data_IF_111546713557
#
_entry.id   IF_111546713557
#
_cell.length_a   1.000
_cell.length_b   1.000
_cell.length_c   1.000
_cell.angle_alpha   90.00
_cell.angle_beta   90.00
_cell.angle_gamma   90.00
#
_symmetry.space_group_name_H-M   'P 1'
#
loop_
_entity.id
_entity.type
_entity.pdbx_description
1 polymer ?
#
# COMPACT_ATOMS: atom_id res chain seq x y z
N UNK A 1 36.27 25.69 -47.33
CA UNK A 1 37.24 25.67 -46.55
C UNK A 1 36.44 25.99 -45.13
N UNK A 2 36.07 24.64 -44.71
CA UNK A 2 36.57 23.49 -44.04
C UNK A 2 37.36 23.89 -43.00
N UNK A 3 37.19 24.66 -41.74
CA UNK A 3 38.04 24.57 -40.61
C UNK A 3 37.64 23.19 -39.99
N UNK A 4 38.40 22.17 -40.62
CA UNK A 4 38.47 20.50 -39.57
C UNK A 4 38.86 21.34 -38.28
N UNK A 5 38.37 21.10 -37.58
CA UNK A 5 38.53 20.76 -36.07
C UNK A 5 39.76 19.66 -35.72
N UNK A 6 40.95 19.75 -34.83
CA UNK A 6 41.46 18.50 -35.09
C UNK A 6 40.71 17.58 -34.53
N UNK A 7 40.91 16.18 -35.28
CA UNK A 7 40.23 14.70 -34.77
C UNK A 7 40.62 14.18 -33.36
N UNK A 8 41.48 15.20 -32.86
CA UNK A 8 41.76 15.14 -31.19
C UNK A 8 40.81 15.92 -30.34
N UNK A 9 40.14 16.89 -30.86
CA UNK A 9 39.09 17.64 -30.19
C UNK A 9 37.45 16.97 -30.64
N UNK A 10 37.56 16.10 -31.85
CA UNK A 10 36.14 14.99 -31.87
C UNK A 10 36.28 13.73 -30.69
N UNK A 11 37.37 13.57 -30.65
CA UNK A 11 37.65 12.54 -30.16
C UNK A 11 37.55 12.82 -28.35
N UNK A 12 38.13 13.95 -28.09
CA UNK A 12 37.64 14.31 -26.56
C UNK A 12 36.39 15.09 -26.21
N UNK A 13 35.36 15.24 -27.32
CA UNK A 13 34.02 15.40 -27.24
C UNK A 13 33.06 14.39 -27.28
N UNK A 14 33.95 12.86 -27.96
CA UNK A 14 33.29 11.89 -28.26
C UNK A 14 33.47 11.00 -26.54
N UNK A 15 34.62 11.38 -26.16
CA UNK A 15 35.05 10.90 -24.89
C UNK A 15 33.82 10.98 -24.14
N UNK A 16 34.31 12.09 -23.82
CA UNK A 16 33.37 13.13 -22.82
C UNK A 16 31.16 12.78 -23.15
N UNK A 17 31.14 12.79 -24.36
CA UNK A 17 29.78 12.42 -24.26
C UNK A 17 29.45 10.81 -24.05
N UNK A 18 30.76 9.88 -24.40
CA UNK A 18 30.81 8.20 -23.53
C UNK A 18 30.93 8.19 -22.41
N UNK A 19 31.30 9.24 -21.45
CA UNK A 19 31.53 9.07 -19.86
C UNK A 19 30.26 9.63 -19.61
N UNK A 20 29.85 10.38 -20.16
CA UNK A 20 28.44 11.15 -19.38
C UNK A 20 27.21 10.14 -19.58
N UNK A 21 27.36 9.39 -21.05
CA UNK A 21 26.47 8.59 -21.66
C UNK A 21 26.05 7.07 -20.94
N UNK A 22 27.27 6.58 -19.81
CA UNK A 22 27.15 5.20 -19.23
C UNK A 22 26.75 4.99 -17.59
N UNK A 23 25.46 4.69 -17.75
CA UNK A 23 24.76 4.36 -16.42
C UNK A 23 25.42 4.81 -14.94
N UNK A 24 24.60 5.20 -14.39
CA UNK A 24 24.80 5.35 -12.74
C UNK A 24 24.87 4.13 -12.10
N UNK A 25 26.18 3.86 -11.19
CA UNK A 25 26.25 2.49 -10.85
C UNK A 25 25.15 2.12 -10.63
N UNK A 26 24.74 0.78 -11.21
CA UNK A 26 23.87 -0.02 -10.71
C UNK A 26 23.33 -0.26 -9.37
N UNK A 27 24.58 -0.18 -8.72
CA UNK A 27 24.00 -0.53 -7.39
C UNK A 27 22.55 0.72 -6.12
N UNK A 28 22.74 1.45 -7.14
CA UNK A 28 21.62 2.57 -6.65
C UNK A 28 20.35 2.78 -7.34
N UNK A 29 20.65 2.28 -8.50
CA UNK A 29 18.90 2.06 -9.42
C UNK A 29 17.86 1.21 -8.67
N UNK A 30 18.92 0.06 -8.24
CA UNK A 30 17.76 -0.95 -6.98
C UNK A 30 17.02 0.05 -6.11
N UNK A 31 18.11 0.51 -5.23
CA UNK A 31 17.81 1.80 -3.91
C UNK A 31 16.18 2.67 -4.79
N UNK A 32 16.50 3.25 -5.56
CA UNK A 32 15.67 4.34 -6.38
C UNK A 32 14.76 3.39 -6.35
N UNK A 33 14.38 2.20 -7.15
CA UNK A 33 13.59 1.71 -7.57
C UNK A 33 12.56 0.81 -6.53
N UNK A 34 12.77 0.83 -5.63
CA UNK A 34 12.32 0.34 -4.48
C UNK A 34 11.80 1.64 -3.55
N UNK A 35 12.30 2.82 -3.87
CA UNK A 35 11.92 3.50 -3.02
C UNK A 35 10.69 4.28 -3.89
N UNK A 36 10.39 4.11 -5.17
CA UNK A 36 9.48 4.40 -6.07
C UNK A 36 8.24 3.82 -6.01
N UNK A 37 8.31 2.35 -5.86
CA UNK A 37 7.53 1.35 -5.18
C UNK A 37 6.77 1.74 -4.44
N UNK A 38 7.62 2.24 -3.42
CA UNK A 38 7.03 2.73 -2.08
C UNK A 38 5.79 3.89 -2.16
N UNK A 39 6.61 4.60 -2.99
CA UNK A 39 5.62 5.73 -3.88
C UNK A 39 3.84 5.38 -4.44
N UNK A 40 4.39 3.90 -5.19
CA UNK A 40 3.01 3.47 -5.68
C UNK A 40 2.13 2.66 -4.81
N UNK A 41 2.76 2.02 -3.59
CA UNK A 41 2.24 1.75 -2.16
C UNK A 41 1.37 2.49 -1.81
N UNK A 42 2.01 3.65 -1.41
CA UNK A 42 1.10 4.71 -0.57
C UNK A 42 -0.45 5.71 -1.72
N UNK A 43 -0.15 5.53 -3.05
CA UNK A 43 -0.69 5.93 -3.88
C UNK A 43 -2.26 4.99 -4.00
N UNK A 44 -1.92 3.39 -4.20
CA UNK A 44 -3.18 2.73 -4.05
C UNK A 44 -3.42 2.69 -3.16
N UNK A 45 -3.12 2.74 -1.97
CA UNK A 45 -3.45 2.81 -0.59
C UNK A 45 -4.31 3.53 -0.54
N UNK A 46 -4.13 4.99 -0.27
CA UNK A 46 -4.80 6.24 -0.76
C UNK A 46 -6.34 5.52 -1.33
N UNK A 47 -6.61 5.06 -2.24
CA UNK A 47 -7.39 4.14 -2.96
C UNK A 47 -8.59 3.65 -1.88
N UNK A 48 -7.52 2.61 -1.29
CA UNK A 48 -8.32 1.88 -0.16
C UNK A 48 -8.54 2.23 1.40
N UNK A 49 -8.65 3.42 1.62
CA UNK A 49 -8.80 4.02 3.00
C UNK A 49 -10.29 4.15 3.13
N UNK A 50 -10.92 4.29 1.80
CA UNK A 50 -12.52 4.60 1.72
C UNK A 50 -13.36 2.73 2.47
N UNK A 51 -12.46 1.94 1.48
CA UNK A 51 -13.11 0.60 1.83
C UNK A 51 -13.75 -0.09 3.15
N UNK A 52 -13.51 0.49 3.83
CA UNK A 52 -13.79 0.13 5.48
C UNK A 52 -15.11 0.23 5.70
N UNK A 53 -15.63 1.94 5.32
CA UNK A 53 -16.76 2.11 5.58
C UNK A 53 -17.79 1.77 4.22
N UNK A 54 -17.13 1.16 3.31
CA UNK A 54 -18.43 0.99 1.73
C UNK A 54 -18.43 -0.32 2.45
N UNK A 55 -17.98 -1.15 2.97
CA UNK A 55 -17.92 -2.30 3.16
C UNK A 55 -18.77 -2.45 4.90
N UNK A 56 -19.00 -1.74 5.73
CA UNK A 56 -19.92 -1.20 6.74
C UNK A 56 -21.46 -0.54 6.16
N UNK A 57 -21.08 -0.22 5.12
CA UNK A 57 -22.74 0.35 4.23
C UNK A 57 -23.12 -1.14 3.75
N UNK A 58 -22.33 -1.68 3.27
CA UNK A 58 -22.97 -2.82 2.34
C UNK A 58 -23.44 -3.73 3.63
N UNK A 59 -23.00 -3.72 4.53
CA UNK A 59 -23.53 -4.56 5.56
C UNK A 59 -24.85 -3.86 6.38
N UNK A 60 -24.58 -2.80 6.42
CA UNK A 60 -26.04 -2.41 7.16
C UNK A 60 -27.36 -2.41 6.48
N UNK A 61 -26.99 -1.92 4.96
CA UNK A 61 -27.93 -2.66 4.03
C UNK A 61 -28.85 -4.32 3.62
N UNK A 62 -27.63 -4.50 3.69
CA UNK A 62 -28.12 -6.26 4.06
C UNK A 62 -28.78 -6.41 5.57
N UNK A 63 -28.40 -6.11 6.35
CA UNK A 63 -28.98 -6.47 7.81
C UNK A 63 -30.69 -5.71 7.43
N UNK A 64 -30.97 -4.49 7.10
CA UNK A 64 -31.87 -3.95 7.16
C UNK A 64 -32.65 -4.96 6.10
N UNK A 65 -32.24 -5.23 4.41
CA UNK A 65 -32.57 -6.06 4.22
C UNK A 65 -33.33 -7.60 4.61
N UNK A 66 -32.61 -8.37 5.23
CA UNK A 66 -32.89 -9.41 6.07
C UNK A 66 -33.77 -9.41 7.01
N UNK A 67 -33.87 -8.47 7.57
CA UNK A 67 -34.80 -8.06 8.97
C UNK A 67 -36.08 -7.36 7.84
N UNK A 68 -36.39 -7.24 6.60
CA UNK A 68 -37.41 -6.91 5.70
C UNK A 68 -37.88 -9.21 5.47
N UNK A 69 -37.04 -9.32 5.28
CA UNK A 69 -36.93 -11.00 4.59
C UNK A 69 -37.91 -11.89 5.53
N UNK A 70 -36.93 -11.41 7.02
CA UNK A 70 -37.17 -12.42 8.41
C UNK A 70 -39.03 -12.45 8.79
N UNK A 71 -39.41 -11.47 8.33
CA UNK A 71 -40.83 -10.91 8.74
C UNK A 71 -41.75 -11.44 7.20
N UNK A 72 -41.03 -11.43 6.15
CA UNK A 72 -41.82 -11.87 5.06
C UNK A 72 -42.44 -13.20 5.16
N UNK A 73 -43.97 -13.16 3.78
CA UNK A 73 -44.33 -14.41 3.71
C UNK A 73 -43.94 -15.31 2.28
N UNK A 74 -41.90 -14.48 2.17
CA UNK A 74 -41.29 -16.12 1.20
C UNK A 74 -40.96 -17.44 1.54
N UNK A 75 -41.42 -17.86 0.40
CA UNK A 75 -40.68 -18.88 0.49
C UNK A 75 -39.38 -19.79 0.57
N UNK A 76 -38.93 -20.33 1.69
CA UNK A 76 -37.66 -20.35 1.73
C UNK A 76 -36.85 -19.35 2.69
N UNK A 77 -37.59 -18.66 3.30
CA UNK A 77 -36.97 -17.19 3.97
C UNK A 77 -35.57 -17.24 4.64
N UNK A 78 -36.28 -18.77 5.69
CA UNK A 78 -35.00 -19.15 6.86
C UNK A 78 -33.82 -19.64 6.28
N UNK A 79 -33.48 -19.83 4.98
CA UNK A 79 -32.23 -20.27 4.28
C UNK A 79 -31.42 -19.03 3.71
N UNK A 80 -32.43 -17.66 3.47
CA UNK A 80 -32.57 -16.87 2.38
C UNK A 80 -31.61 -15.88 3.69
N UNK A 81 -31.99 -15.98 4.55
CA UNK A 81 -31.92 -15.26 6.08
C UNK A 81 -30.54 -15.58 6.21
N UNK A 82 -30.29 -17.14 6.41
CA UNK A 82 -29.25 -17.53 7.30
C UNK A 82 -27.69 -17.05 6.03
N UNK A 83 -27.96 -16.94 4.90
CA UNK A 83 -27.00 -16.54 3.93
C UNK A 83 -26.60 -15.19 4.38
N UNK A 84 -28.02 -14.40 4.44
CA UNK A 84 -28.03 -12.84 4.72
C UNK A 84 -26.98 -12.43 6.28
N UNK A 85 -27.04 -13.84 7.07
CA UNK A 85 -26.50 -13.59 8.64
C UNK A 85 -24.96 -13.75 7.88
N UNK A 86 -24.88 -14.98 7.33
CA UNK A 86 -23.54 -15.29 6.89
C UNK A 86 -22.48 -13.56 6.10
N UNK A 87 -23.14 -13.28 5.12
CA UNK A 87 -22.25 -11.95 4.73
C UNK A 87 -22.36 -11.18 5.60
N UNK A 88 -23.93 -10.59 6.66
CA UNK A 88 -23.30 -9.88 7.15
C UNK A 88 -22.11 -9.99 8.55
N UNK A 89 -21.87 -11.10 9.06
CA UNK A 89 -20.29 -11.47 9.50
C UNK A 89 -19.22 -11.23 9.03
N UNK A 90 -19.43 -11.73 7.45
CA UNK A 90 -18.38 -11.32 7.22
C UNK A 90 -18.01 -10.33 6.34
N UNK A 91 -19.01 -9.30 6.12
CA UNK A 91 -18.58 -8.35 5.73
C UNK A 91 -18.20 -6.92 7.16
N UNK A 92 -18.82 -7.84 8.46
CA UNK A 92 -18.04 -6.88 9.22
C UNK A 92 -16.86 -7.20 9.69
N UNK A 93 -16.19 -8.39 9.25
CA UNK A 93 -15.26 -8.64 9.53
C UNK A 93 -13.72 -8.03 8.79
N UNK A 94 -14.53 -8.27 7.24
CA UNK A 94 -13.64 -7.62 6.20
C UNK A 94 -13.37 -6.09 6.68
N UNK A 95 -14.90 -5.15 7.05
CA UNK A 95 -14.69 -4.00 7.26
C UNK A 95 -13.33 -3.76 8.24
N UNK A 96 -13.46 -4.62 9.27
CA UNK A 96 -12.35 -4.44 10.45
C UNK A 96 -11.01 -4.72 10.01
N UNK A 97 -10.71 -5.85 9.25
CA UNK A 97 -9.40 -6.55 8.94
C UNK A 97 -8.94 -5.50 7.87
N UNK A 98 -9.99 -4.49 7.17
CA UNK A 98 -9.11 -3.42 6.31
C UNK A 98 -8.66 -2.32 6.83
N UNK A 99 -9.63 -2.16 7.79
CA UNK A 99 -9.44 -0.47 9.12
C UNK A 99 -7.68 -0.89 9.35
N UNK A 100 -7.87 -2.65 10.43
CA UNK A 100 -6.41 -2.48 10.57
C UNK A 100 -5.25 -2.82 9.72
N UNK A 101 -5.61 -3.07 8.30
CA UNK A 101 -4.44 -3.31 7.17
C UNK A 101 -3.78 -1.72 6.46
N UNK A 102 -4.97 -0.82 6.43
CA UNK A 102 -4.63 0.46 6.15
C UNK A 102 -3.59 1.09 7.41
N UNK A 103 -4.67 0.70 8.12
CA UNK A 103 -3.46 1.74 9.30
C UNK A 103 -2.07 0.70 9.32
N UNK A 104 -1.61 -0.09 9.05
CA UNK A 104 -0.79 -0.90 9.34
C UNK A 104 0.07 -0.38 8.14
N UNK A 105 -0.39 -0.56 6.44
CA UNK A 105 0.26 0.01 5.39
C UNK A 105 0.82 1.61 5.85
N UNK A 106 0.13 2.18 6.82
CA UNK A 106 0.52 3.60 7.29
C UNK A 106 1.73 3.21 8.10
N UNK A 107 1.48 2.89 9.57
CA UNK A 107 2.91 2.60 10.03
C UNK A 107 3.96 1.84 9.82
N UNK A 108 4.14 0.95 8.27
CA UNK A 108 4.93 0.51 7.71
C UNK A 108 6.01 1.82 6.59
N UNK A 109 5.12 2.64 6.53
CA UNK A 109 5.67 3.72 5.56
C UNK A 109 6.30 4.85 6.55
N UNK A 110 5.65 4.78 7.86
CA UNK A 110 6.09 6.11 8.75
C UNK A 110 7.43 5.24 9.12
N UNK A 111 7.67 3.85 9.78
CA UNK A 111 8.67 2.79 9.84
C UNK A 111 9.97 3.29 8.77
N UNK A 112 9.53 3.18 7.39
CA UNK A 112 10.57 3.34 6.35
C UNK A 112 10.74 4.43 6.52
N UNK A 113 10.29 5.46 6.62
CA UNK A 113 10.53 7.05 6.97
C UNK A 113 11.44 7.40 7.75
N UNK A 114 10.88 6.64 9.47
CA UNK A 114 12.11 6.91 10.62
C UNK A 114 13.38 6.04 10.23
N UNK A 115 13.42 4.73 9.30
CA UNK A 115 14.46 3.93 9.36
C UNK A 115 15.62 5.18 8.49
N UNK A 116 15.44 5.58 7.45
CA UNK A 116 15.58 5.91 6.48
C UNK A 116 16.49 7.46 6.97
N UNK A 117 15.58 8.13 7.97
CA UNK A 117 15.76 9.46 8.70
C UNK A 117 17.02 9.12 9.99
N UNK A 118 16.72 7.93 10.44
CA UNK A 118 18.31 6.93 11.21
C UNK A 118 19.39 7.17 10.42
N UNK A 119 19.23 6.48 8.96
CA UNK A 119 20.10 6.04 8.73
C UNK A 119 20.91 7.12 8.49
N UNK A 120 20.46 8.10 7.97
CA UNK A 120 21.17 9.65 7.49
C UNK A 120 21.71 10.53 8.28
N UNK A 121 20.85 10.68 9.62
CA UNK A 121 21.17 10.99 10.72
C UNK A 121 22.90 10.39 11.19
N UNK A 122 22.87 9.43 11.08
CA UNK A 122 24.15 8.11 11.59
C UNK A 122 24.92 8.62 10.64
N UNK A 123 24.89 8.91 9.76
CA UNK A 123 25.69 8.95 8.59
C UNK A 123 26.18 10.17 8.78
N UNK A 124 25.80 11.25 8.80
CA UNK A 124 26.00 12.75 8.97
C UNK A 124 26.61 12.96 10.37
N UNK A 125 26.80 12.12 11.37
CA UNK A 125 27.28 12.10 12.51
C UNK A 125 28.24 11.59 12.27
N UNK A 126 29.23 10.86 11.24
CA UNK A 126 30.22 9.89 10.84
C UNK A 126 31.10 11.48 10.05
N UNK A 127 30.32 11.64 9.46
CA UNK A 127 31.33 12.83 8.17
C UNK A 127 31.70 13.80 9.30
N UNK A 128 31.17 14.00 9.97
CA UNK A 128 31.57 15.43 11.04
C UNK A 128 32.40 15.07 11.95
N UNK A 129 32.08 13.65 12.46
CA UNK A 129 33.69 13.24 13.46
C UNK A 129 34.79 12.84 12.65
N UNK A 130 35.15 12.85 11.55
CA UNK A 130 35.76 12.84 10.52
C UNK A 130 36.73 14.21 10.25
N UNK A 131 35.43 15.07 9.64
CA UNK A 131 36.45 16.70 9.20
C UNK A 131 36.98 17.13 10.65
N UNK A 132 35.99 16.59 12.08
CA UNK A 132 36.88 17.61 12.79
C UNK A 132 38.58 16.93 13.12
N UNK A 133 39.19 16.23 12.52
CA UNK A 133 40.44 15.65 12.50
C UNK A 133 41.28 16.62 11.87
N UNK A 134 41.32 17.91 11.91
CA UNK A 134 42.58 18.56 11.77
C UNK A 134 43.54 17.95 12.50
N UNK A 135 44.86 18.80 12.01
CA UNK A 135 46.45 18.36 12.50
C UNK A 135 46.73 17.92 13.43
N UNK A 136 45.46 18.21 14.59
CA UNK A 136 45.89 17.03 16.08
C UNK A 136 45.41 16.06 16.44
N UNK A 137 44.61 15.47 15.48
CA UNK A 137 44.12 14.11 15.09
C UNK A 137 45.36 13.39 15.17
N UNK A 138 46.07 13.56 14.25
CA UNK A 138 46.80 12.45 13.95
C UNK A 138 48.10 12.22 15.02
N UNK A 139 47.88 13.46 16.00
CA UNK A 139 49.03 12.95 17.81
C UNK A 139 48.36 12.62 18.70
N UNK A 140 47.04 12.67 18.33
CA UNK A 140 46.18 11.91 19.72
C UNK A 140 45.91 10.36 18.85
N UNK A 141 46.05 9.58 17.52
CA UNK A 141 45.60 8.40 17.27
C UNK A 141 46.76 8.01 17.44
N UNK A 142 47.77 8.56 17.56
CA UNK A 142 49.72 7.42 17.46
C UNK A 142 49.44 7.26 19.11
N UNK A 143 49.26 7.89 20.14
CA UNK A 143 49.08 8.19 21.82
C UNK A 143 48.20 6.59 21.92
N UNK A 144 46.91 6.87 22.16
CA UNK A 144 46.01 6.05 22.09
C UNK A 144 45.95 4.73 21.48
N UNK A 145 46.78 4.20 20.30
CA UNK A 145 46.50 3.24 19.64
C UNK A 145 46.06 1.78 20.51
N UNK A 146 46.75 1.19 21.04
CA UNK A 146 45.77 0.16 21.66
C UNK A 146 44.55 0.24 22.71
N UNK A 147 43.79 1.38 22.74
CA UNK A 147 42.70 1.75 23.09
C UNK A 147 41.30 2.44 22.60
N UNK A 148 41.63 2.29 20.93
CA UNK A 148 41.00 3.14 20.21
C UNK A 148 39.64 1.99 20.25
N UNK A 149 38.67 2.81 20.32
CA UNK A 149 37.07 1.50 20.23
C UNK A 149 36.89 1.78 18.40
N UNK A 150 36.52 0.14 18.71
CA UNK A 150 36.68 -0.53 17.40
C UNK A 150 36.57 0.87 16.18
N UNK A 151 37.34 0.85 15.52
CA UNK A 151 37.67 2.00 14.25
C UNK A 151 36.44 1.38 13.12
N UNK A 152 36.08 2.31 12.66
CA UNK A 152 34.17 2.64 12.05
C UNK A 152 34.76 2.09 10.71
N UNK A 153 34.24 0.99 10.28
CA UNK A 153 34.72 0.44 9.03
C UNK A 153 33.26 0.27 8.12
N UNK A 154 33.52 0.59 6.67
CA UNK A 154 32.40 0.90 5.74
C UNK A 154 31.19 -0.58 6.14
N UNK A 155 32.30 -1.64 6.80
CA UNK A 155 31.28 -3.12 6.67
C UNK A 155 30.19 -3.01 8.30
N UNK A 156 30.50 -1.95 9.50
CA UNK A 156 29.07 -1.95 10.03
C UNK A 156 27.99 -0.84 9.22
N UNK A 157 28.68 0.16 8.09
CA UNK A 157 27.48 0.47 7.93
C UNK A 157 26.58 -0.17 6.93
N UNK A 158 27.53 -1.03 6.21
CA UNK A 158 26.69 -2.06 5.62
C UNK A 158 25.73 -2.76 6.60
N UNK A 159 26.33 -3.49 7.69
CA UNK A 159 25.67 -4.01 8.62
C UNK A 159 24.34 -3.71 8.97
N UNK A 160 24.45 -2.38 9.51
CA UNK A 160 23.24 -2.05 9.40
C UNK A 160 22.45 -1.36 8.77
N UNK A 161 22.36 -1.64 7.50
CA UNK A 161 21.93 -1.06 6.07
C UNK A 161 20.87 -2.23 6.29
N UNK A 162 22.02 -3.71 5.92
CA UNK A 162 21.11 -4.87 6.00
C UNK A 162 19.61 -5.33 7.01
N UNK A 163 20.41 -4.85 8.41
CA UNK A 163 19.76 -5.30 9.43
C UNK A 163 18.06 -3.90 9.05
N UNK A 164 18.57 -2.62 8.23
CA UNK A 164 16.83 -1.93 8.24
C UNK A 164 16.11 -2.40 6.98
N UNK A 165 17.19 -2.92 5.85
CA UNK A 165 15.99 -3.58 4.87
C UNK A 165 15.43 -4.67 5.40
N UNK A 166 16.21 -6.04 6.35
CA UNK A 166 15.42 -6.94 6.87
C UNK A 166 14.59 -6.55 7.37
N UNK A 167 14.31 -5.27 8.79
CA UNK A 167 13.19 -4.78 9.16
C UNK A 167 11.96 -4.32 8.30
N UNK A 168 12.17 -3.90 6.93
CA UNK A 168 11.38 -3.38 6.40
C UNK A 168 10.45 -4.64 5.65
N UNK A 169 11.62 -5.84 4.89
CA UNK A 169 11.32 -6.53 4.53
C UNK A 169 10.07 -7.49 5.34
N UNK A 170 10.13 -7.61 6.77
CA UNK A 170 9.95 -8.27 7.64
C UNK A 170 8.28 -7.69 7.52
N UNK A 171 8.09 -6.56 7.84
CA UNK A 171 7.10 -5.32 7.59
C UNK A 171 6.21 -5.41 6.34
N UNK A 172 7.13 -6.04 5.28
CA UNK A 172 6.24 -5.60 3.86
C UNK A 172 5.70 -7.37 3.99
N UNK A 173 5.88 -8.37 4.16
CA UNK A 173 5.42 -9.71 4.42
C UNK A 173 4.34 -9.87 4.80
N UNK A 174 4.72 -9.00 6.42
CA UNK A 174 3.61 -9.09 7.44
C UNK A 174 2.16 -8.38 6.55
N UNK A 175 2.44 -7.29 5.97
CA UNK A 175 1.25 -6.62 4.95
C UNK A 175 0.67 -7.73 4.03
N UNK A 176 1.30 -8.34 3.02
CA UNK A 176 1.13 -9.22 2.44
C UNK A 176 -0.22 -10.40 3.10
N UNK A 177 0.72 -11.27 4.11
CA UNK A 177 -0.52 -11.94 4.95
C UNK A 177 -2.23 -11.38 5.20
N UNK A 178 -1.86 -9.98 5.62
CA UNK A 178 -2.31 -9.29 6.24
C UNK A 178 -3.62 -8.74 5.01
N UNK A 179 -3.52 -8.66 3.67
CA UNK A 179 -4.27 -8.36 2.54
C UNK A 179 -5.03 -9.72 2.10
N UNK A 180 -3.82 -10.76 1.77
CA UNK A 180 -4.29 -12.24 1.38
C UNK A 180 -5.31 -12.25 2.88
N UNK A 181 -5.38 -12.46 3.84
CA UNK A 181 -6.31 -12.64 4.85
C UNK A 181 -7.87 -11.86 4.37
N UNK A 182 -7.57 -10.08 3.84
CA UNK A 182 -8.73 -9.73 3.49
C UNK A 182 -9.32 -10.11 2.37
N UNK A 183 -8.40 -10.71 1.58
CA UNK A 183 -9.19 -11.19 -0.02
C UNK A 183 -9.98 -12.39 0.50
N UNK A 184 -9.37 -12.97 1.22
CA UNK A 184 -9.86 -14.85 1.53
C UNK A 184 -11.33 -14.61 2.27
N UNK A 185 -11.94 -13.34 3.24
CA UNK A 185 -12.93 -12.91 3.59
C UNK A 185 -13.66 -12.04 2.57
N UNK A 186 -13.46 -10.95 2.08
CA UNK A 186 -13.81 -10.57 0.92
C UNK A 186 -14.49 -11.68 0.00
N UNK A 187 -13.76 -13.12 -0.67
CA UNK A 187 -14.36 -14.25 -1.41
C UNK A 187 -15.76 -15.04 -0.47
N UNK A 188 -15.42 -14.96 0.50
CA UNK A 188 -15.99 -15.82 1.47
C UNK A 188 -17.64 -14.72 1.46
N UNK A 189 -17.57 -13.48 1.69
CA UNK A 189 -18.27 -12.61 1.05
C UNK A 189 -19.10 -12.97 0.10
N UNK A 190 -18.33 -13.06 -1.17
CA UNK A 190 -18.58 -13.31 -2.46
C UNK A 190 -19.38 -14.69 -2.81
N UNK A 191 -19.19 -15.55 -1.49
CA UNK A 191 -20.26 -16.96 -1.82
C UNK A 191 -21.52 -16.36 -1.38
N UNK A 192 -21.58 -16.13 0.02
CA UNK A 192 -22.90 -15.88 0.07
C UNK A 192 -23.36 -14.99 -0.45
N UNK A 193 -23.28 -13.85 -1.09
CA UNK A 193 -24.11 -13.09 -2.07
C UNK A 193 -24.62 -14.09 -3.35
N UNK A 194 -23.60 -15.41 -3.96
CA UNK A 194 -23.57 -16.26 -5.20
C UNK A 194 -25.00 -17.04 -4.43
N UNK A 195 -24.82 -17.83 -2.85
CA UNK A 195 -26.32 -18.33 -2.75
C UNK A 195 -27.17 -17.51 -2.55
N UNK A 196 -27.46 -16.69 -2.27
CA UNK A 196 -28.17 -15.67 -2.12
C UNK A 196 -28.75 -15.52 -3.97
N UNK A 197 -27.73 -14.94 -4.96
CA UNK A 197 -28.31 -15.02 -6.36
C UNK A 197 -29.20 -16.36 -6.58
N UNK A 198 -28.31 -17.40 -6.72
CA UNK A 198 -28.96 -18.86 -6.56
C UNK A 198 -30.36 -19.28 -6.16
N UNK A 199 -30.51 -18.40 -4.99
CA UNK A 199 -32.01 -18.57 -4.05
C UNK A 199 -32.71 -17.38 -5.06
N UNK A 200 -32.72 -16.99 -5.68
CA UNK A 200 -33.87 -16.11 -6.50
C UNK A 200 -33.69 -16.45 -7.76
N UNK A 201 -32.94 -16.81 -8.19
CA UNK A 201 -33.02 -17.51 -9.10
C UNK A 201 -33.78 -18.74 -9.23
N UNK A 202 -33.84 -19.79 -8.38
CA UNK A 202 -34.71 -21.13 -8.34
C UNK A 202 -35.68 -20.51 -7.90
N UNK A 203 -36.12 -19.98 -7.06
CA UNK A 203 -37.22 -19.32 -6.40
C UNK A 203 -38.66 -18.58 -7.60
N UNK A 204 -37.53 -17.75 -8.69
CA UNK A 204 -38.74 -17.14 -9.47
C UNK A 204 -38.45 -17.50 -11.33
N UNK A 205 -39.04 -18.20 -11.50
CA UNK A 205 -39.63 -18.80 -12.96
C UNK A 205 -38.57 -18.19 -14.38
N UNK A 206 -39.16 -16.41 -13.83
CA UNK A 206 -39.32 -15.55 -15.07
C UNK A 206 -38.13 -14.33 -14.80
N UNK A 207 -37.31 -14.99 -13.72
CA UNK A 207 -36.48 -13.43 -13.39
C UNK A 207 -34.89 -13.89 -14.08
N UNK A 208 -34.52 -13.56 -15.07
CA UNK A 208 -33.11 -13.50 -15.28
C UNK A 208 -32.45 -12.04 -14.57
N UNK A 209 -32.32 -12.23 -13.49
CA UNK A 209 -31.48 -10.99 -12.97
C UNK A 209 -30.12 -10.87 -13.08
N UNK A 210 -29.75 -9.82 -13.37
CA UNK A 210 -28.05 -10.18 -13.26
C UNK A 210 -27.63 -9.94 -11.31
N UNK A 211 -26.08 -10.37 -11.53
CA UNK A 211 -25.88 -10.77 -10.27
C UNK A 211 -26.12 -9.52 -8.81
N UNK A 212 -25.48 -8.18 -9.77
CA UNK A 212 -25.75 -7.15 -9.28
C UNK A 212 -27.21 -6.14 -8.91
N UNK A 213 -28.17 -6.93 -9.47
CA UNK A 213 -29.83 -6.66 -8.95
C UNK A 213 -30.20 -7.45 -8.12
N UNK A 214 -29.79 -8.67 -7.56
CA UNK A 214 -30.71 -9.93 -7.00
C UNK A 214 -31.44 -9.43 -5.64
N UNK A 215 -30.30 -8.44 -4.64
CA UNK A 215 -30.66 -7.96 -3.67
C UNK A 215 -31.88 -6.44 -3.67
N UNK A 216 -31.42 -5.71 -5.04
CA UNK A 216 -32.85 -5.16 -5.40
C UNK A 216 -34.16 -6.32 -5.54
N UNK A 217 -34.31 -6.80 -6.52
CA UNK A 217 -35.06 -8.40 -6.36
C UNK A 217 -36.04 -8.72 -5.40
N UNK A 218 -34.69 -8.77 -4.25
CA UNK A 218 -35.23 -9.46 -3.11
C UNK A 218 -36.01 -8.46 -2.42
N UNK A 219 -35.40 -7.19 -2.38
CA UNK A 219 -36.40 -5.84 -1.33
C UNK A 219 -37.72 -5.91 -2.53
N UNK A 220 -37.56 -5.83 -3.50
CA UNK A 220 -38.55 -5.41 -4.52
C UNK A 220 -39.79 -6.53 -3.82
N UNK A 221 -39.60 -8.21 -3.75
CA UNK A 221 -40.24 -9.18 -3.90
C UNK A 221 -40.87 -9.14 -2.14
N UNK A 222 -40.35 -8.55 -1.28
CA UNK A 222 -40.44 -8.67 -0.01
C UNK A 222 -41.36 -7.65 0.21
N UNK A 223 -40.86 -6.22 -0.01
CA UNK A 223 -41.36 -5.17 -0.16
C UNK A 223 -42.88 -4.41 -0.66
N UNK A 224 -43.26 -5.36 -1.81
CA UNK A 224 -44.74 -5.35 -2.56
C UNK A 224 -46.00 -5.52 -1.78
N UNK A 225 -45.25 -5.91 -0.31
CA UNK A 225 -46.82 -6.01 0.46
C UNK A 225 -46.95 -4.94 1.78
N UNK A 226 -45.92 -3.71 1.31
CA UNK A 226 -45.90 -2.81 2.62
C UNK A 226 -46.18 -1.76 2.28
N UNK A 227 -47.28 -0.66 2.10
CA UNK A 227 -47.80 0.41 1.42
C UNK A 227 -47.15 1.64 2.37
N UNK A 228 -46.02 1.79 1.95
CA UNK A 228 -44.80 2.95 2.83
C UNK A 228 -43.67 2.69 2.45
N UNK A 229 -43.52 2.56 1.01
CA UNK A 229 -42.22 2.73 0.44
C UNK A 229 -41.84 4.18 -0.54
N UNK A 230 -42.05 5.66 0.11
CA UNK A 230 -40.65 6.44 -0.41
C UNK A 230 -39.63 6.75 0.65
N UNK A 231 -39.39 6.38 1.88
CA UNK A 231 -38.19 6.38 2.50
C UNK A 231 -37.19 5.28 2.44
N UNK A 232 -37.60 4.52 1.23
CA UNK A 232 -36.36 3.31 0.96
C UNK A 232 -35.19 3.72 -0.19
N UNK A 233 -36.03 4.62 -1.50
CA UNK A 233 -34.96 5.09 -2.19
C UNK A 233 -33.49 5.18 -2.22
N UNK A 234 -32.89 5.51 -1.27
CA UNK A 234 -31.73 5.87 -0.93
C UNK A 234 -31.14 4.71 -0.50
N UNK A 235 -31.77 3.47 0.49
CA UNK A 235 -31.26 2.54 0.56
C UNK A 235 -31.17 1.64 -0.40
N UNK A 236 -32.17 1.58 -1.79
CA UNK A 236 -32.70 1.22 -2.84
C UNK A 236 -31.00 1.27 -3.48
N UNK A 237 -30.49 2.36 -3.63
CA UNK A 237 -29.06 2.85 -4.92
C UNK A 237 -28.03 2.27 -3.67
N UNK A 238 -27.89 1.65 -2.61
CA UNK A 238 -26.85 0.76 -1.45
C UNK A 238 -26.91 -0.43 -1.98
N UNK A 239 -28.04 -1.15 -2.03
CA UNK A 239 -28.14 -2.54 -2.69
C UNK A 239 -27.72 -3.22 -3.84
N UNK A 240 -27.54 -1.91 -4.25
CA UNK A 240 -26.89 -2.15 -6.24
C UNK A 240 -25.67 -1.70 -5.93
N UNK A 241 -25.07 -1.50 -4.90
CA UNK A 241 -23.89 -1.25 -4.98
C UNK A 241 -23.18 -2.47 -4.21
N UNK A 242 -23.78 -3.19 -3.45
CA UNK A 242 -23.03 -4.28 -2.34
C UNK A 242 -21.95 -4.99 -2.69
N UNK A 243 -22.15 -5.71 -4.34
CA UNK A 243 -21.36 -6.66 -5.24
C UNK A 243 -20.24 -5.60 -5.81
N UNK A 244 -21.02 -4.44 -6.28
CA UNK A 244 -19.41 -3.41 -6.73
C UNK A 244 -18.28 -3.28 -5.54
N UNK A 245 -19.42 -3.03 -4.50
CA UNK A 245 -17.93 -2.59 -3.59
C UNK A 245 -17.19 -3.38 -3.26
N UNK A 246 -18.05 -4.85 -3.40
CA UNK A 246 -16.97 -5.96 -2.24
C UNK A 246 -16.00 -6.29 -4.04
N UNK A 247 -16.31 -6.09 -5.05
CA UNK A 247 -15.35 -6.12 -5.95
C UNK A 247 -13.85 -5.30 -6.17
N UNK A 248 -14.68 -4.32 -5.78
CA UNK A 248 -13.97 -2.94 -5.83
C UNK A 248 -12.65 -3.30 -4.78
N UNK A 249 -13.06 -3.60 -3.55
CA UNK A 249 -12.21 -4.00 -2.68
C UNK A 249 -11.35 -4.82 -2.69
N UNK A 250 -12.20 -6.17 -3.45
CA UNK A 250 -10.81 -7.48 -4.01
C UNK A 250 -9.76 -6.63 -4.76
N UNK A 251 -10.15 -6.14 -5.98
CA UNK A 251 -9.26 -5.42 -7.13
C UNK A 251 -8.23 -4.23 -6.12
N UNK A 252 -8.58 -3.45 -5.04
CA UNK A 252 -7.65 -2.47 -4.47
C UNK A 252 -7.09 -3.21 -3.91
N UNK A 253 -7.71 -4.02 -2.85
CA UNK A 253 -6.53 -5.03 -2.14
C UNK A 253 -5.26 -6.14 -3.38
N UNK A 254 -5.82 -6.40 -3.84
CA UNK A 254 -5.35 -7.55 -5.30
C UNK A 254 -3.76 -6.75 -5.88
N UNK A 255 -4.45 -5.41 -6.11
CA UNK A 255 -3.56 -4.35 -6.91
C UNK A 255 -2.56 -4.08 -5.37
N UNK A 256 -2.45 -3.86 -4.35
CA UNK A 256 -1.64 -4.12 -3.22
C UNK A 256 -0.80 -4.93 -3.12
N UNK A 257 -1.01 -5.99 -2.94
CA UNK A 257 -0.56 -7.39 -2.72
C UNK A 257 0.60 -7.19 -4.14
N UNK A 258 0.08 -7.26 -5.35
CA UNK A 258 1.12 -6.84 -6.56
C UNK A 258 2.68 -6.30 -6.09
N UNK A 259 2.48 -4.89 -5.81
CA UNK A 259 2.84 -3.99 -5.41
C UNK A 259 3.99 -4.35 -4.09
N UNK A 260 3.22 -4.84 -3.02
CA UNK A 260 4.05 -5.64 -1.88
C UNK A 260 4.81 -6.96 -2.38
N UNK A 261 4.54 -7.60 -2.92
CA UNK A 261 5.48 -8.32 -4.10
C UNK A 261 6.80 -7.96 -4.56
N UNK A 262 6.71 -7.24 -5.14
CA UNK A 262 7.37 -6.21 -6.03
C UNK A 262 8.37 -5.32 -5.04
N UNK A 263 7.90 -5.17 -4.28
CA UNK A 263 9.02 -4.20 -2.77
C UNK A 263 9.84 -5.40 -2.16
N UNK A 264 9.10 -6.54 -2.03
CA UNK A 264 9.36 -7.85 -0.96
C UNK A 264 10.87 -8.40 -2.06
N UNK A 265 10.51 -8.57 -3.24
CA UNK A 265 11.74 -9.04 -4.12
C UNK A 265 12.57 -8.19 -4.54
N UNK A 266 12.53 -6.93 -4.61
CA UNK A 266 13.47 -5.77 -4.23
C UNK A 266 14.16 -5.37 -3.41
N UNK A 267 13.86 -5.73 -2.27
CA UNK A 267 14.47 -5.43 -0.66
C UNK A 267 15.62 -7.01 -0.96
N UNK A 268 14.70 -8.16 -2.03
CA UNK A 268 15.68 -9.39 -0.95
C UNK A 268 16.76 -9.53 -2.65
N UNK A 269 16.50 -8.68 -3.70
CA UNK A 269 17.59 -8.35 -4.50
C UNK A 269 18.36 -7.24 -3.80
N UNK A 270 18.30 -6.29 -3.25
CA UNK A 270 18.85 -5.50 -2.61
C UNK A 270 19.94 -6.43 -1.12
N UNK A 271 19.45 -6.88 -0.77
CA UNK A 271 19.97 -7.88 0.60
C UNK A 271 21.08 -8.98 -0.39
N UNK A 272 20.69 -9.70 -1.51
CA UNK A 272 21.78 -10.47 -1.96
C UNK A 272 22.65 -10.20 -2.57
N UNK A 273 22.66 -8.65 -3.35
CA UNK A 273 23.81 -7.82 -3.62
C UNK A 273 25.06 -7.45 -2.77
N UNK A 274 24.26 -6.91 -1.76
CA UNK A 274 24.98 -6.44 -0.10
C UNK A 274 26.11 -7.21 0.59
N UNK A 275 25.28 -8.40 0.34
CA UNK A 275 25.94 -9.72 0.79
C UNK A 275 26.78 -10.58 -0.62
N UNK A 276 27.30 -10.05 -1.31
CA UNK A 276 28.73 -10.21 -2.27
C UNK A 276 29.39 -8.81 -2.49
N UNK A 277 30.59 -8.41 -1.64
CA UNK A 277 31.19 -7.83 -1.87
C UNK A 277 32.29 -8.32 -2.82
N UNK A 278 32.43 -8.85 -3.10
CA UNK A 278 33.87 -9.28 -4.62
C UNK A 278 32.93 -8.64 -5.85
N UNK A 279 31.36 -8.43 -6.22
CA UNK A 279 30.96 -7.71 -6.99
C UNK A 279 31.38 -6.22 -7.33
N UNK A 280 31.06 -5.75 -5.74
CA UNK A 280 31.19 -4.04 -5.75
C UNK A 280 32.15 -3.74 -5.43
N UNK A 281 33.31 -4.56 -5.53
CA UNK A 281 35.05 -4.16 -5.82
C UNK A 281 35.37 -4.21 -6.89
N UNK A 282 34.89 -5.20 -7.86
CA UNK A 282 35.17 -5.03 -9.45
C UNK A 282 34.82 -4.09 -10.29
N UNK A 283 34.08 -3.16 -9.55
CA UNK A 283 33.16 -1.65 -10.42
C UNK A 283 34.46 -0.91 -10.97
N UNK A 284 34.62 -0.83 -12.05
CA UNK A 284 36.00 0.23 -12.72
C UNK A 284 35.84 1.55 -12.29
N UNK A 285 34.71 1.94 -11.72
CA UNK A 285 34.95 3.87 -10.99
C UNK A 285 35.08 3.48 -9.57
N UNK A 286 35.62 2.21 -8.69
CA UNK A 286 35.95 2.48 -7.54
C UNK A 286 34.25 2.51 -6.56
N UNK A 287 34.93 2.11 -5.10
CA UNK A 287 34.08 2.61 -4.30
C UNK A 287 32.86 4.08 -4.16
N UNK A 288 31.99 3.80 -4.39
CA UNK A 288 31.60 5.34 -4.14
C UNK A 288 31.67 5.64 -2.85
N UNK A 289 32.28 7.25 -3.00
CA UNK A 289 32.25 8.33 -1.90
C UNK A 289 30.82 7.93 -0.82
N UNK A 290 30.91 7.84 0.45
CA UNK A 290 29.79 7.59 1.18
C UNK A 290 29.05 9.12 1.31
N UNK A 291 29.20 10.24 1.31
CA UNK A 291 28.82 11.01 1.18
C UNK A 291 27.58 11.19 -0.22
N UNK A 292 27.60 10.73 -1.39
CA UNK A 292 26.71 10.44 -2.56
C UNK A 292 26.06 9.49 -1.84
N UNK A 293 26.10 8.39 -0.66
CA UNK A 293 24.69 7.63 -0.67
C UNK A 293 24.35 8.26 0.18
N UNK A 294 24.83 8.93 1.24
CA UNK A 294 23.84 10.15 1.95
C UNK A 294 23.23 10.73 1.19
N UNK A 295 23.18 11.26 0.48
CA UNK A 295 23.14 12.43 -0.69
C UNK A 295 21.35 11.74 -1.68
N UNK A 296 21.68 10.68 -1.87
CA UNK A 296 20.63 9.86 -2.72
C UNK A 296 19.58 9.38 -1.64
N UNK A 297 20.29 9.23 -0.44
CA UNK A 297 18.82 8.14 0.55
C UNK A 297 18.16 9.53 1.06
N UNK A 298 18.55 10.76 1.41
CA UNK A 298 17.91 11.66 1.74
C UNK A 298 16.86 12.69 0.74
N UNK A 299 17.48 12.19 -0.38
CA UNK A 299 16.54 12.77 -1.56
C UNK A 299 15.22 12.06 -1.50
N UNK A 300 15.68 10.93 -1.44
CA UNK A 300 14.60 9.65 -1.19
C UNK A 300 14.07 9.55 -0.43
N UNK A 301 14.09 10.16 1.10
CA UNK A 301 13.72 10.43 2.12
C UNK A 301 12.45 11.60 2.04
N UNK A 302 12.94 12.66 1.66
CA UNK A 302 12.34 13.72 1.44
C UNK A 302 11.21 13.76 0.63
N UNK A 303 11.36 12.66 -0.67
CA UNK A 303 10.65 12.41 -1.78
C UNK A 303 9.44 11.88 -0.65
N UNK A 304 9.63 10.65 -0.22
CA UNK A 304 8.82 10.02 0.27
C UNK A 304 7.72 10.50 1.24
N UNK A 305 8.63 11.59 2.03
CA UNK A 305 7.65 12.42 2.84
C UNK A 305 6.77 13.41 2.21
N UNK A 306 7.59 14.18 1.14
CA UNK A 306 6.49 14.66 0.47
C UNK A 306 5.04 13.91 -0.22
N UNK A 307 5.47 12.47 -0.39
CA UNK A 307 4.31 11.71 -1.29
C UNK A 307 3.51 11.42 0.34
N UNK A 308 3.89 10.75 0.74
CA UNK A 308 3.59 11.04 2.24
C UNK A 308 1.92 11.79 3.13
N UNK A 309 2.71 13.24 2.97
CA UNK A 309 2.28 14.42 3.24
C UNK A 309 0.79 14.95 2.52
N UNK A 310 1.24 14.50 1.02
CA UNK A 310 0.06 14.68 -0.18
C UNK A 310 -0.22 13.51 -0.06
N UNK A 311 -0.25 12.40 0.32
CA UNK A 311 -1.48 10.84 0.57
C UNK A 311 -2.16 11.19 1.83
N UNK A 312 -1.63 11.59 3.10
CA UNK A 312 -2.71 11.78 4.04
C UNK A 312 -3.92 12.91 3.78
N UNK A 313 -2.84 13.85 2.95
CA UNK A 313 -4.10 14.89 2.93
C UNK A 313 -5.57 14.41 1.83
N UNK A 314 -4.97 13.50 0.78
CA UNK A 314 -6.42 12.73 0.11
C UNK A 314 -7.05 12.38 0.51
N UNK A 315 -6.23 10.84 1.84
CA UNK A 315 -6.79 10.19 2.54
C UNK A 315 -8.16 10.95 3.36
N UNK A 316 -7.65 12.11 4.07
CA UNK A 316 -8.82 12.84 4.99
C UNK A 316 -9.74 12.99 4.21
N UNK A 317 -9.49 13.82 2.83
CA UNK A 317 -10.39 14.36 1.81
C UNK A 317 -11.44 12.92 1.26
N UNK A 318 -10.79 11.74 1.09
CA UNK A 318 -11.96 10.79 1.00
C UNK A 318 -12.50 10.24 2.13
N UNK A 319 -11.52 10.78 3.23
CA UNK A 319 -12.63 9.98 4.51
C UNK A 319 -13.94 10.74 4.24
N UNK A 320 -13.56 12.15 4.33
CA UNK A 320 -14.38 13.33 4.94
C UNK A 320 -15.59 13.16 3.95
N UNK A 321 -15.45 12.76 2.10
CA UNK A 321 -16.20 12.93 1.26
C UNK A 321 -17.38 11.45 2.14
N UNK A 322 -16.44 10.13 2.17
CA UNK A 322 -17.27 9.56 2.95
C UNK A 322 -18.19 9.73 3.55
N UNK A 323 -18.07 9.77 4.78
CA UNK A 323 -18.88 10.73 5.87
C UNK A 323 -19.67 11.62 5.45
N UNK A 324 -19.52 12.59 4.82
CA UNK A 324 -20.42 13.53 3.83
C UNK A 324 -21.50 12.93 3.41
N UNK A 325 -21.12 11.59 2.30
CA UNK A 325 -22.20 11.07 1.57
C UNK A 325 -22.74 10.23 2.84
N UNK A 326 -22.01 9.43 3.53
CA UNK A 326 -23.31 8.99 5.47
C UNK A 326 -24.26 10.20 5.92
N UNK A 327 -23.44 10.86 5.67
CA UNK A 327 -24.40 12.13 6.83
C UNK A 327 -25.65 12.86 5.76
N UNK A 328 -25.17 12.49 4.60
CA UNK A 328 -26.66 13.43 3.72
C UNK A 328 -27.92 12.22 3.60
N UNK A 329 -27.04 10.96 3.62
CA UNK A 329 -28.23 9.25 3.58
C UNK A 329 -29.10 9.53 4.64
N UNK A 330 -28.09 9.55 5.88
CA UNK A 330 -28.30 9.87 7.33
C UNK A 330 -29.85 10.81 7.55
N UNK A 331 -29.38 12.19 7.05
CA UNK A 331 -30.25 13.09 6.97
C UNK A 331 -31.42 12.79 6.05
N UNK A 332 -31.09 12.21 5.27
CA UNK A 332 -32.45 12.14 4.50
C UNK A 332 -33.54 11.03 4.65
N UNK A 333 -32.90 10.01 5.67
CA UNK A 333 -33.45 8.89 6.57
C UNK A 333 -34.63 9.83 7.58
N UNK A 334 -34.09 11.07 8.07
CA UNK A 334 -34.70 11.60 9.35
C UNK A 334 -34.93 12.87 9.13
N UNK A 335 -35.51 12.97 8.07
CA UNK A 335 -35.96 14.26 8.02
C UNK A 335 -37.47 14.34 6.86
N UNK A 336 -38.05 12.96 6.99
CA UNK A 336 -39.23 12.38 5.96
C UNK A 336 -39.88 11.59 7.08
#
# INVERSE_FOLDING_TARGET
MSSDLPHALYDILAWAFSVVGDKAPVEFDGLMDVQERFEEVLEKSANGVSLPMEMKRSEASIRDLRTLVRYSSLQGKDELVLEFDGFIETARSASNELQKFNSHVGSAVDSVISINRWTSRYLDGLVADQEGQGLLGDFTTWIFSPFQPATFSERNLLDKYVEHTALVGDKIADLIIEAQAVLKTLNQAENHLGIIYDFVTRTQETVQSRKDDVLWTIWTLVGANYRRISKLNSQLSLLRRVDSQRSDAVKQVSELIVELEKIQAGLDDLRDRVAEPEVAASSPKGPMPLSVHIETIDRGVERLEHARSRIRAIENDRIHEVLARGKIEERLIEST
#
